data_IF_250690661917
#
_entry.id   IF_250690661917
#
_cell.length_a   1.000
_cell.length_b   1.000
_cell.length_c   1.000
_cell.angle_alpha   90.00
_cell.angle_beta   90.00
_cell.angle_gamma   90.00
#
_symmetry.space_group_name_H-M   'P 1'
#
loop_
_entity.id
_entity.type
_entity.pdbx_description
1 polymer ?
#
# COMPACT_ATOMS: atom_id res chain seq x y z
N UNK A 1 9.66 -7.48 4.49
CA UNK A 1 8.90 -6.64 4.58
C UNK A 1 7.88 -7.83 5.40
N UNK A 2 7.53 -8.28 6.49
CA UNK A 2 5.96 -9.08 7.05
C UNK A 2 4.76 -8.64 7.18
N UNK A 3 4.77 -7.34 7.21
CA UNK A 3 3.31 -6.61 7.94
C UNK A 3 2.72 -5.61 6.76
N UNK A 4 2.87 -6.03 5.62
CA UNK A 4 2.26 -5.56 4.37
C UNK A 4 0.91 -5.06 4.89
N UNK A 5 -0.50 -5.70 5.22
CA UNK A 5 -1.32 -5.74 5.43
C UNK A 5 -1.60 -4.37 6.52
N UNK A 6 -0.75 -4.48 7.32
CA UNK A 6 -0.79 -3.10 8.71
C UNK A 6 -0.46 -2.20 7.68
N UNK A 7 0.83 -1.81 6.73
CA UNK A 7 0.80 -0.95 5.88
C UNK A 7 -0.50 -0.54 4.96
N UNK A 8 -1.09 -1.50 4.64
CA UNK A 8 -2.48 -1.27 3.76
C UNK A 8 -3.53 -0.51 4.76
N UNK A 9 -3.82 -0.62 5.95
CA UNK A 9 -5.05 -0.54 6.77
C UNK A 9 -4.07 0.95 7.23
N UNK A 10 -2.74 1.35 7.33
CA UNK A 10 -2.60 2.92 7.72
C UNK A 10 -3.05 3.77 6.57
N UNK A 11 -2.57 2.90 5.31
CA UNK A 11 -3.11 3.82 4.11
C UNK A 11 -4.51 4.32 3.92
N UNK A 12 -5.70 3.28 4.00
CA UNK A 12 -6.61 3.62 4.41
C UNK A 12 -7.11 4.34 5.32
N UNK A 13 -6.91 4.26 6.43
CA UNK A 13 -7.23 5.19 7.68
C UNK A 13 -6.55 6.77 7.48
N UNK A 14 -4.93 6.97 6.97
CA UNK A 14 -4.95 8.35 6.68
C UNK A 14 -5.46 8.81 5.78
N UNK A 15 -5.26 8.27 4.52
CA UNK A 15 -6.23 8.95 3.33
C UNK A 15 -7.77 8.75 3.26
N UNK A 16 -8.33 8.30 4.24
CA UNK A 16 -9.64 7.99 4.36
C UNK A 16 -10.11 6.79 3.08
N UNK A 17 -9.73 6.53 2.44
CA UNK A 17 -9.87 5.30 1.24
C UNK A 17 -11.01 4.06 1.91
N UNK A 18 -11.89 4.01 1.16
CA UNK A 18 -12.98 3.32 1.70
C UNK A 18 -12.70 1.79 1.72
N UNK A 19 -11.68 1.61 0.59
CA UNK A 19 -11.53 0.14 0.37
C UNK A 19 -10.33 -0.46 -0.14
N UNK A 20 -10.02 -1.47 0.01
CA UNK A 20 -8.94 -1.75 -1.05
C UNK A 20 -9.29 -1.55 -2.54
N UNK A 21 -10.23 -1.90 -3.07
CA UNK A 21 -10.38 -1.27 -4.32
C UNK A 21 -10.25 0.13 -4.75
N UNK A 22 -10.61 0.86 -3.89
CA UNK A 22 -10.36 2.41 -4.04
C UNK A 22 -8.83 2.55 -3.86
N UNK A 23 -8.23 2.05 -2.67
CA UNK A 23 -6.56 2.06 -2.74
C UNK A 23 -5.99 1.37 -3.90
N UNK A 24 -6.51 0.40 -5.08
CA UNK A 24 -6.11 0.16 -6.27
C UNK A 24 -6.17 1.55 -7.23
N UNK A 25 -7.26 2.20 -6.74
CA UNK A 25 -7.13 3.11 -7.82
C UNK A 25 -6.57 3.95 -7.44
N UNK A 26 -6.22 4.60 -6.64
CA UNK A 26 -5.78 5.77 -5.79
C UNK A 26 -3.97 5.26 -6.17
N UNK A 27 -3.50 3.62 -6.12
CA UNK A 27 -1.94 3.79 -6.39
C UNK A 27 -2.04 3.39 -7.94
N UNK A 28 -2.68 3.51 -8.67
CA UNK A 28 -3.09 3.45 -10.69
C UNK A 28 -2.54 1.53 -10.46
N UNK A 29 -3.24 0.58 -9.73
CA UNK A 29 -2.60 -1.14 -9.18
C UNK A 29 -4.39 -1.32 -10.07
N UNK A 30 -4.26 -2.98 -10.04
CA UNK A 30 -4.96 -3.85 -10.57
C UNK A 30 -5.63 -4.08 -8.99
N UNK A 31 -6.96 -4.37 -8.44
CA UNK A 31 -7.06 -4.49 -7.31
C UNK A 31 -6.55 -6.15 -7.19
N UNK A 32 -6.14 -6.83 -7.79
CA UNK A 32 -6.05 -8.18 -7.86
C UNK A 32 -4.77 -8.35 -6.95
N UNK A 33 -3.64 -7.01 -7.26
CA UNK A 33 -1.78 -7.05 -6.49
C UNK A 33 -2.48 -6.30 -5.26
N UNK A 34 -3.36 -5.65 -4.83
CA UNK A 34 -4.07 -5.29 -3.61
C UNK A 34 -4.51 -6.35 -2.73
N UNK A 35 -5.19 -7.56 -3.23
CA UNK A 35 -5.47 -8.33 -2.75
C UNK A 35 -4.04 -9.28 -1.97
N UNK A 36 -3.58 -9.61 -3.29
CA UNK A 36 -2.08 -10.67 -2.91
C UNK A 36 -1.46 -9.97 -1.62
N UNK A 37 -0.90 -8.57 -1.75
CA UNK A 37 -0.17 -7.94 -0.57
C UNK A 37 -1.31 -8.00 0.87
N UNK A 38 -2.40 -7.98 0.58
CA UNK A 38 -3.42 -8.35 2.06
C UNK A 38 -3.08 -10.10 2.79
N UNK A 39 -2.69 -10.70 0.85
CA UNK A 39 -2.62 -12.32 1.57
C UNK A 39 -1.51 -12.73 2.43
N UNK A 40 -0.56 -11.69 2.11
CA UNK A 40 0.73 -11.42 2.78
C UNK A 40 2.14 -11.59 1.82
N UNK A 41 1.68 -11.45 0.41
CA UNK A 41 2.85 -11.25 -0.50
C UNK A 41 3.74 -10.06 -0.12
N UNK A 42 5.11 -10.05 -0.31
CA UNK A 42 6.03 -9.32 -0.27
C UNK A 42 5.89 -7.77 -0.96
N UNK A 43 6.29 -6.94 -0.57
CA UNK A 43 5.49 -5.65 -1.20
C UNK A 43 6.79 -4.98 -2.08
N UNK A 44 6.57 -5.04 -2.94
CA UNK A 44 7.53 -5.10 -4.49
C UNK A 44 8.37 -3.37 -4.41
N UNK A 45 9.11 -2.98 -5.25
CA UNK A 45 9.77 -1.66 -5.57
C UNK A 45 8.92 -1.09 -5.77
N UNK A 46 8.25 -1.54 -6.41
CA UNK A 46 7.33 -0.55 -7.90
C UNK A 46 6.12 -0.25 -7.21
N UNK A 47 5.45 -0.92 -6.22
CA UNK A 47 4.49 -0.33 -4.99
C UNK A 47 4.97 0.49 -4.39
N UNK A 48 5.75 1.01 -3.57
CA UNK A 48 6.67 1.56 -3.02
C UNK A 48 6.82 2.86 -3.34
N UNK A 49 7.07 3.02 -4.92
CA UNK A 49 6.94 4.18 -5.33
C UNK A 49 5.89 4.56 -5.94
N UNK A 50 4.72 4.00 -6.17
CA UNK A 50 3.26 4.31 -6.62
C UNK A 50 3.11 4.85 -5.22
N UNK A 51 3.06 4.22 -4.02
CA UNK A 51 2.59 4.56 -2.91
C UNK A 51 3.28 6.49 -2.10
N UNK A 52 4.69 6.22 -2.69
CA UNK A 52 5.59 7.69 -2.56
C UNK A 52 4.80 8.52 -3.47
N UNK A 53 4.57 8.39 -4.90
CA UNK A 53 4.16 9.03 -5.96
C UNK A 53 2.79 10.01 -5.62
N UNK A 54 1.92 8.85 -5.33
CA UNK A 54 0.51 9.49 -5.24
C UNK A 54 -0.11 9.63 -3.81
N UNK A 55 0.75 8.68 -2.88
CA UNK A 55 0.05 9.21 -1.55
C UNK A 55 1.01 10.39 -0.70
N UNK A 56 2.21 10.89 -1.46
CA UNK A 56 3.37 11.54 -0.81
C UNK A 56 3.93 11.14 0.02
N UNK A 57 3.98 9.83 0.75
CA UNK A 57 4.42 9.27 1.88
C UNK A 57 5.98 8.94 1.35
N UNK A 58 7.06 9.41 2.59
CA UNK A 58 8.19 8.82 2.49
C UNK A 58 8.78 8.09 2.39
N UNK A 59 9.69 7.22 1.43
CA UNK A 59 9.98 5.73 1.19
C UNK A 59 10.37 5.16 2.40
N UNK A 60 10.97 5.70 3.32
CA UNK A 60 11.39 5.30 4.88
C UNK A 60 10.20 4.95 5.26
N UNK A 61 9.52 5.78 5.15
CA UNK A 61 8.13 5.47 6.22
C UNK A 61 7.41 4.22 5.74
N UNK A 62 6.95 4.29 4.20
CA UNK A 62 6.29 2.66 3.80
C UNK A 62 7.15 1.82 3.97
N UNK A 63 8.45 2.00 4.44
CA UNK A 63 9.70 0.56 4.56
C UNK A 63 9.30 0.30 6.40
N UNK A 64 8.87 1.08 7.18
CA UNK A 64 8.65 1.01 8.67
C UNK A 64 7.81 0.29 8.63
N UNK A 65 6.50 0.76 8.28
CA UNK A 65 4.87 0.15 8.36
C UNK A 65 5.32 -1.12 7.78
N UNK A 66 5.68 -1.31 6.64
CA UNK A 66 5.69 -3.27 6.53
C UNK A 66 6.85 -3.76 6.71
N UNK A 67 7.92 -3.53 7.67
CA UNK A 67 8.50 -3.99 8.01
C UNK A 67 7.86 -5.32 8.73
#
# INVERSE_FOLDING_TARGET
MKNVPKLLDTLRERFQIKSDAALARELDIVPAQISKLRGGATLGPSVILRIHEHLGMPVKEIRELAA
#
